data_IF_995493728615
#
_entry.id   IF_995493728615
#
_cell.length_a   1.000
_cell.length_b   1.000
_cell.length_c   1.000
_cell.angle_alpha   90.00
_cell.angle_beta   90.00
_cell.angle_gamma   90.00
#
_symmetry.space_group_name_H-M   'P 1'
#
loop_
_entity.id
_entity.type
_entity.pdbx_description
1 polymer ?
#
# COMPACT_ATOMS: atom_id res chain seq x y z
N UNK A 1 23.53 -15.81 -6.43
CA UNK A 1 22.49 -14.56 -5.96
C UNK A 1 22.55 -13.49 -6.64
N UNK A 2 21.75 -12.98 -7.56
CA UNK A 2 21.74 -11.74 -8.42
C UNK A 2 21.67 -10.59 -7.77
N UNK A 3 22.40 -9.54 -7.81
CA UNK A 3 22.65 -8.29 -7.03
C UNK A 3 20.90 -7.56 -6.94
N UNK A 4 20.03 -7.48 -6.00
CA UNK A 4 18.80 -6.52 -6.56
C UNK A 4 18.97 -5.56 -6.50
N UNK A 5 19.02 -4.72 -7.95
CA UNK A 5 19.27 -3.36 -7.66
C UNK A 5 18.21 -2.55 -6.72
N UNK A 6 18.31 -2.03 -5.84
CA UNK A 6 17.91 -1.25 -5.28
C UNK A 6 17.40 0.81 -5.55
N UNK A 7 16.41 1.18 -6.02
CA UNK A 7 16.19 2.47 -6.28
C UNK A 7 15.10 2.79 -5.69
N UNK A 8 15.22 3.77 -4.62
CA UNK A 8 14.06 4.47 -4.00
C UNK A 8 13.55 3.70 -3.29
N UNK A 9 14.16 2.57 -2.50
CA UNK A 9 13.21 1.38 -1.98
C UNK A 9 12.29 0.91 -2.06
N UNK A 10 12.20 0.33 -3.72
CA UNK A 10 11.49 -0.47 -4.29
C UNK A 10 13.09 -1.96 -4.80
N UNK A 11 12.25 -2.68 -4.60
CA UNK A 11 12.62 -3.71 -5.41
C UNK A 11 12.10 -4.29 -6.14
N UNK A 12 12.79 -4.56 -7.71
CA UNK A 12 12.26 -5.10 -8.45
C UNK A 12 12.87 -6.18 -9.20
N UNK A 13 12.22 -7.60 -9.99
CA UNK A 13 12.55 -8.51 -10.70
C UNK A 13 13.17 -8.20 -11.76
N UNK A 14 13.82 -9.69 -12.01
CA UNK A 14 14.62 -9.43 -13.55
C UNK A 14 14.11 -8.85 -14.91
N UNK A 15 12.50 -8.81 -14.54
CA UNK A 15 11.50 -8.22 -15.53
C UNK A 15 11.02 -6.79 -15.41
N UNK A 16 11.37 -6.19 -14.21
CA UNK A 16 11.41 -4.65 -14.05
C UNK A 16 10.05 -4.93 -13.08
N UNK A 17 9.25 -5.91 -12.37
CA UNK A 17 8.25 -6.06 -11.65
C UNK A 17 8.20 -5.24 -10.47
N UNK A 18 7.34 -4.75 -9.87
CA UNK A 18 8.10 -4.51 -8.57
C UNK A 18 7.52 -5.60 -7.49
N UNK A 19 8.28 -6.02 -6.69
CA UNK A 19 8.51 -7.05 -6.02
C UNK A 19 8.24 -6.32 -4.33
N UNK A 20 8.85 -5.65 -4.03
CA UNK A 20 8.45 -4.92 -2.50
C UNK A 20 8.74 -3.05 -3.00
N UNK A 21 7.59 -2.77 -1.68
CA UNK A 21 8.43 -1.41 -1.29
C UNK A 21 8.23 -1.39 -0.63
N UNK A 22 10.02 -0.63 0.58
CA UNK A 22 9.84 -0.15 1.16
C UNK A 22 10.06 1.13 1.67
N UNK A 23 9.07 1.85 1.91
CA UNK A 23 8.47 3.15 2.24
C UNK A 23 9.71 3.52 3.04
N UNK A 24 10.97 4.48 2.75
CA UNK A 24 11.87 5.10 3.60
C UNK A 24 11.27 6.87 3.75
N UNK A 25 12.40 7.55 4.71
CA UNK A 25 11.50 8.44 5.32
C UNK A 25 11.65 9.62 3.94
N UNK A 26 12.63 9.35 3.18
CA UNK A 26 12.64 10.10 1.96
C UNK A 26 11.71 9.60 0.88
N UNK A 27 11.28 8.77 0.71
CA UNK A 27 9.81 8.36 -0.46
C UNK A 27 8.84 9.35 0.61
N UNK A 28 8.54 9.17 1.46
CA UNK A 28 7.84 9.79 2.22
C UNK A 28 7.64 11.44 1.87
N UNK A 29 8.72 12.33 2.23
CA UNK A 29 9.27 13.42 1.41
C UNK A 29 8.95 13.57 0.03
N UNK A 30 9.17 12.83 -0.77
CA UNK A 30 8.94 13.05 -1.82
C UNK A 30 7.31 13.01 -2.06
N UNK A 31 6.27 12.43 -1.33
CA UNK A 31 5.13 12.07 -2.13
C UNK A 31 4.79 13.26 -1.36
N UNK A 32 5.06 13.37 -0.21
CA UNK A 32 4.52 14.65 1.17
C UNK A 32 4.78 16.23 0.11
N UNK A 33 5.76 16.34 -0.87
CA UNK A 33 5.96 17.03 -1.79
C UNK A 33 4.98 17.23 -3.35
N UNK A 34 4.91 16.13 -3.74
CA UNK A 34 3.79 15.91 -4.44
C UNK A 34 2.67 16.45 -4.29
N UNK A 35 2.12 15.97 -3.16
CA UNK A 35 0.76 16.84 -2.55
C UNK A 35 0.51 18.25 -2.25
N UNK A 36 1.68 18.70 -1.58
CA UNK A 36 1.62 19.94 -1.72
C UNK A 36 1.73 20.56 -3.23
N UNK A 37 2.48 20.49 -3.96
CA UNK A 37 1.89 20.58 -5.54
C UNK A 37 0.88 20.09 -6.09
N UNK A 38 0.29 19.16 -5.65
CA UNK A 38 -1.26 18.99 -6.07
C UNK A 38 -2.48 19.77 -5.37
N UNK A 39 -2.10 20.10 -4.31
CA UNK A 39 -3.04 21.30 -3.56
C UNK A 39 -3.03 22.36 -4.61
N UNK A 40 -1.42 22.84 -4.79
CA UNK A 40 -1.33 24.07 -4.89
C UNK A 40 -2.32 24.26 -6.38
N UNK A 41 -2.22 23.05 -7.39
CA UNK A 41 -2.65 23.23 -8.93
C UNK A 41 -4.35 22.79 -8.88
N UNK A 42 -5.13 22.94 -7.91
CA UNK A 42 -6.21 22.60 -7.72
C UNK A 42 -6.91 24.18 -6.87
N UNK A 43 -6.06 24.97 -6.65
CA UNK A 43 -6.01 26.09 -6.10
C UNK A 43 -6.37 26.52 -4.93
N UNK A 44 -6.08 24.92 -4.05
CA UNK A 44 -6.09 25.40 -2.48
C UNK A 44 -4.96 26.15 -1.93
N UNK A 45 -5.03 26.75 -0.82
CA UNK A 45 -3.49 26.78 -0.35
C UNK A 45 -2.96 26.32 0.60
N UNK A 46 -1.87 25.59 0.17
CA UNK A 46 -0.99 24.53 1.22
C UNK A 46 -0.83 25.18 2.42
N UNK A 47 -0.84 26.27 2.69
CA UNK A 47 -0.09 27.08 3.91
C UNK A 47 -1.44 27.03 5.29
N UNK A 48 -2.51 27.25 4.74
CA UNK A 48 -3.97 27.38 5.66
C UNK A 48 -3.52 26.01 6.62
N UNK A 49 -4.19 26.32 7.65
CA UNK A 49 -4.00 26.00 9.41
C UNK A 49 -4.74 24.24 9.19
N UNK A 50 -5.89 24.10 8.16
CA UNK A 50 -6.58 22.90 8.03
C UNK A 50 -5.28 21.77 7.27
N UNK A 51 -4.55 22.73 6.37
CA UNK A 51 -3.37 21.64 5.21
C UNK A 51 -1.92 21.77 5.45
N UNK A 52 -1.42 22.13 6.43
CA UNK A 52 0.24 21.93 7.11
C UNK A 52 0.24 20.57 7.18
N UNK A 53 -0.46 20.04 7.58
CA UNK A 53 -0.49 18.44 8.27
C UNK A 53 -1.00 17.73 7.29
N UNK A 54 -1.61 17.81 5.86
CA UNK A 54 -2.33 17.14 4.74
C UNK A 54 -1.23 16.55 3.90
N UNK A 55 -0.48 16.70 3.40
CA UNK A 55 0.90 16.10 3.12
C UNK A 55 1.28 14.91 3.32
N UNK A 56 1.74 15.17 4.91
CA UNK A 56 2.28 14.23 5.74
C UNK A 56 1.17 13.58 6.17
N UNK A 57 -0.01 13.32 6.24
CA UNK A 57 -1.25 12.21 6.51
C UNK A 57 -1.91 11.96 5.35
N UNK A 58 -1.44 12.62 4.14
CA UNK A 58 -1.72 11.70 2.54
C UNK A 58 -0.68 10.80 2.40
N UNK A 59 0.98 11.20 2.84
CA UNK A 59 1.56 10.26 2.31
C UNK A 59 1.90 9.21 3.07
N UNK A 60 1.29 8.66 4.64
CA UNK A 60 0.74 7.80 5.66
C UNK A 60 -0.14 7.17 5.39
N UNK A 61 -1.25 8.15 4.51
CA UNK A 61 -2.40 7.52 4.28
C UNK A 61 -1.89 6.06 2.80
N UNK A 62 -1.32 6.46 2.18
CA UNK A 62 -0.82 6.02 0.53
C UNK A 62 0.17 4.89 1.31
N UNK A 63 0.92 5.01 2.09
CA UNK A 63 1.32 3.56 2.84
C UNK A 63 0.82 2.95 3.56
N UNK A 64 -0.23 3.39 4.09
CA UNK A 64 -0.66 1.93 4.47
C UNK A 64 -1.35 1.41 3.61
N UNK A 65 -2.29 1.98 2.59
CA UNK A 65 -3.28 1.55 1.73
C UNK A 65 -2.36 0.51 0.97
N UNK A 66 -1.20 0.77 0.37
CA UNK A 66 -0.22 -0.07 -0.34
C UNK A 66 0.55 -0.53 0.14
N UNK A 67 0.60 -1.00 1.61
CA UNK A 67 1.39 -1.98 2.38
C UNK A 67 1.78 -3.44 1.77
N UNK A 68 0.30 -4.18 1.25
CA UNK A 68 0.47 -5.48 0.46
C UNK A 68 1.35 -5.78 -0.18
N UNK A 69 2.36 -4.50 -0.66
CA UNK A 69 3.21 -4.70 -1.66
C UNK A 69 4.55 -5.35 -0.60
N UNK A 70 4.54 -5.11 0.62
CA UNK A 70 5.95 -5.43 1.31
C UNK A 70 5.14 -6.28 2.21
N UNK A 71 4.41 -7.08 2.36
CA UNK A 71 3.72 -7.68 3.13
C UNK A 71 4.38 -9.44 2.75
N UNK A 72 4.63 -10.53 3.35
CA UNK A 72 5.02 -11.81 3.80
C UNK A 72 4.03 -12.59 3.81
N UNK A 73 3.52 -13.67 2.95
CA UNK A 73 2.52 -14.74 2.85
C UNK A 73 2.92 -15.41 3.74
N UNK A 74 4.21 -15.97 4.17
CA UNK A 74 4.47 -17.07 4.81
C UNK A 74 4.87 -16.48 5.84
N UNK A 75 4.90 -14.94 6.57
CA UNK A 75 4.72 -14.82 7.74
C UNK A 75 3.24 -14.36 8.51
N UNK A 76 2.44 -14.09 7.60
CA UNK A 76 1.19 -13.57 7.47
C UNK A 76 0.55 -15.07 7.86
N UNK A 77 0.83 -16.20 7.23
CA UNK A 77 0.12 -17.89 7.67
C UNK A 77 0.71 -18.42 8.69
N UNK A 78 2.14 -17.99 9.47
CA UNK A 78 2.57 -18.21 10.77
C UNK A 78 2.04 -19.75 10.79
N UNK A 79 2.25 -20.36 10.43
CA UNK A 79 2.25 -21.90 10.42
C UNK A 79 0.17 -22.11 10.82
N UNK A 80 -0.27 -21.47 11.03
CA UNK A 80 -1.50 -21.47 11.44
C UNK A 80 -2.31 -22.80 10.00
N UNK A 81 -1.75 -23.85 9.86
CA UNK A 81 -2.12 -25.25 9.81
C UNK A 81 -2.40 -26.14 10.50
N UNK A 82 -3.65 -26.56 10.07
CA UNK A 82 -4.01 -27.98 11.37
C UNK A 82 -4.18 -28.35 10.68
N UNK A 83 -4.24 -30.01 11.33
CA UNK A 83 -4.09 -31.55 10.39
C UNK A 83 -5.82 -31.36 11.29
N UNK A 84 -7.01 -31.54 10.69
CA UNK A 84 -8.13 -32.04 11.01
C UNK A 84 -8.71 -33.11 9.90
N UNK A 85 -9.36 -33.87 10.45
CA UNK A 85 -10.13 -35.05 9.65
C UNK A 85 -11.64 -34.46 9.09
N UNK A 86 -11.84 -33.34 7.83
CA UNK A 86 -12.55 -32.58 7.88
C UNK A 86 -12.50 -32.67 6.01
N UNK A 87 -13.20 -33.20 5.26
CA UNK A 87 -13.34 -33.28 3.68
C UNK A 87 -14.56 -32.82 3.19
N UNK A 88 -15.47 -32.03 4.03
CA UNK A 88 -16.51 -31.53 3.17
C UNK A 88 -16.18 -29.75 3.22
N UNK A 89 -16.59 -28.90 2.28
CA UNK A 89 -16.37 -27.48 1.62
C UNK A 89 -16.26 -26.69 2.93
N UNK A 90 -15.53 -25.66 3.02
CA UNK A 90 -15.43 -24.53 4.31
C UNK A 90 -15.62 -23.28 3.34
N UNK A 91 -16.19 -21.91 4.13
CA UNK A 91 -16.58 -20.73 3.32
C UNK A 91 -16.33 -19.63 4.53
N UNK A 92 -15.19 -19.09 3.91
CA UNK A 92 -15.37 -17.61 4.67
C UNK A 92 -16.40 -16.68 3.76
N UNK A 93 -17.15 -16.31 4.79
CA UNK A 93 -18.16 -14.86 3.39
C UNK A 93 -17.75 -13.88 4.13
N UNK A 94 -18.28 -12.72 3.44
CA UNK A 94 -18.78 -11.27 3.88
C UNK A 94 -17.36 -10.61 4.39
N UNK A 95 -16.15 -11.22 4.48
CA UNK A 95 -15.13 -10.35 4.56
C UNK A 95 -14.83 -9.27 4.02
N UNK A 96 -14.81 -7.75 4.82
CA UNK A 96 -14.48 -6.80 4.70
C UNK A 96 -13.44 -6.45 3.68
N UNK A 97 -13.28 -6.02 2.35
CA UNK A 97 -12.11 -5.38 2.03
C UNK A 97 -12.36 -4.35 1.47
N UNK A 98 -10.59 -3.39 1.66
CA UNK A 98 -10.95 -1.78 1.06
C UNK A 98 -9.43 -1.74 0.23
N UNK A 99 -10.05 -1.17 -1.23
CA UNK A 99 -8.51 -1.29 -1.88
C UNK A 99 -8.40 0.01 -2.83
N UNK A 100 -7.42 0.30 -3.60
CA UNK A 100 -7.32 1.00 -4.12
C UNK A 100 -7.20 0.70 -5.45
N UNK A 101 -8.17 1.78 -6.25
CA UNK A 101 -8.14 1.27 -8.27
C UNK A 101 -6.89 2.40 -8.61
N UNK A 102 -5.65 1.34 -9.48
CA UNK A 102 -5.01 1.77 -9.92
C UNK A 102 -5.09 3.04 -11.16
N UNK A 103 -6.52 2.54 -11.36
CA UNK A 103 -6.56 3.89 -12.74
C UNK A 103 -6.95 5.43 -11.80
N UNK A 104 -6.88 5.27 -11.32
CA UNK A 104 -8.19 6.71 -10.40
C UNK A 104 -7.53 7.15 -9.30
N UNK A 105 -6.84 6.31 -8.83
CA UNK A 105 -6.16 6.09 -7.03
C UNK A 105 -7.01 6.46 -6.75
N UNK A 106 -8.54 6.45 -6.65
CA UNK A 106 -9.66 6.01 -6.03
C UNK A 106 -10.26 5.27 -4.85
N UNK A 107 -10.28 4.57 -3.71
CA UNK A 107 -11.24 3.50 -3.49
C UNK A 107 -11.86 2.76 -3.57
N UNK A 108 -11.63 1.56 -3.49
CA UNK A 108 -13.09 0.75 -3.87
C UNK A 108 -12.95 -0.09 -2.70
N UNK A 109 -14.36 -0.65 -2.20
CA UNK A 109 -14.96 -1.68 -1.08
C UNK A 109 -15.79 -2.36 -1.88
N UNK A 110 -15.72 -3.72 -0.45
CA UNK A 110 -16.82 -4.38 -0.77
C UNK A 110 -16.02 -5.54 0.15
N UNK A 111 -17.36 -6.70 -0.06
CA UNK A 111 -17.41 -7.88 0.74
C UNK A 111 -16.71 -9.28 -0.44
N UNK A 112 -15.94 -10.10 0.44
CA UNK A 112 -14.75 -11.13 -0.40
C UNK A 112 -16.14 -12.35 0.28
N UNK A 113 -15.75 -13.47 -0.60
CA UNK A 113 -16.45 -14.45 -0.15
C UNK A 113 -15.38 -15.80 -0.96
#
# INVERSE_FOLDING_TARGET
MSDKKKNNGITQDEDNNIIRVDYNEDSLKKIEQSVVNILSEIGEDPNREGLLRTPNRVAKAYKFMTKGYSEDIEKLLNNAVFNEHYDEMVIVKDIDFYSLCEHHLLPFFGKCH
#
